data_IF_587553510520
#
_entry.id   IF_587553510520
#
_cell.length_a   1.000
_cell.length_b   1.000
_cell.length_c   1.000
_cell.angle_alpha   90.00
_cell.angle_beta   90.00
_cell.angle_gamma   90.00
#
_symmetry.space_group_name_H-M   'P 1'
#
loop_
_entity.id
_entity.type
_entity.pdbx_description
1 polymer ?
#
# COMPACT_ATOMS: atom_id res chain seq x y z
N UNK A 1 -27.08 -14.22 34.51
CA UNK A 1 -26.95 -15.07 33.47
C UNK A 1 -25.91 -13.72 32.35
N UNK A 2 -25.94 -12.57 32.28
CA UNK A 2 -25.64 -11.65 31.21
C UNK A 2 -24.62 -11.05 31.04
N UNK A 3 -23.72 -11.43 32.69
CA UNK A 3 -22.18 -10.51 32.50
C UNK A 3 -21.06 -11.16 32.24
N UNK A 4 -21.54 -12.82 32.62
CA UNK A 4 -20.37 -13.67 32.29
C UNK A 4 -19.62 -14.11 31.00
N UNK A 5 -21.29 -13.84 30.16
CA UNK A 5 -21.13 -14.17 28.54
C UNK A 5 -20.05 -12.65 27.58
N UNK A 6 -20.51 -11.66 28.66
CA UNK A 6 -19.64 -10.28 28.16
C UNK A 6 -18.65 -10.41 28.22
N UNK A 7 -17.99 -10.66 29.41
CA UNK A 7 -16.84 -10.66 29.64
C UNK A 7 -15.89 -12.28 28.79
N UNK A 8 -16.52 -13.07 28.75
CA UNK A 8 -15.77 -14.56 27.88
C UNK A 8 -15.57 -14.09 26.26
N UNK A 9 -16.84 -13.03 25.76
CA UNK A 9 -16.80 -12.52 24.45
C UNK A 9 -15.38 -11.28 24.03
N UNK A 10 -15.26 -10.69 25.22
CA UNK A 10 -14.13 -9.81 25.01
C UNK A 10 -12.99 -10.30 25.20
N UNK A 11 -12.67 -11.01 26.44
CA UNK A 11 -10.97 -11.92 25.80
C UNK A 11 -11.53 -12.59 25.15
N UNK A 12 -11.78 -13.59 23.96
CA UNK A 12 -12.15 -14.09 23.00
C UNK A 12 -11.96 -13.21 21.57
N UNK A 13 -12.42 -12.04 21.73
CA UNK A 13 -12.60 -11.03 20.88
C UNK A 13 -11.32 -10.02 20.86
N UNK A 14 -10.20 -10.03 21.91
CA UNK A 14 -8.98 -9.39 22.23
C UNK A 14 -7.73 -10.78 21.83
N UNK A 15 -8.37 -12.19 22.06
CA UNK A 15 -7.47 -12.91 21.64
C UNK A 15 -7.45 -13.39 20.30
N UNK A 16 -8.61 -13.26 19.57
CA UNK A 16 -8.61 -13.21 17.97
C UNK A 16 -7.87 -12.04 17.44
N UNK A 17 -8.08 -10.65 18.20
CA UNK A 17 -6.91 -9.85 17.54
C UNK A 17 -6.01 -9.96 18.12
N UNK A 18 -4.84 -10.21 19.04
CA UNK A 18 -4.33 -10.37 19.37
C UNK A 18 -3.17 -11.91 18.49
N UNK A 19 -4.15 -12.80 18.44
CA UNK A 19 -3.51 -13.62 17.33
C UNK A 19 -3.76 -13.73 15.98
N UNK A 20 -4.50 -12.62 15.75
CA UNK A 20 -4.77 -12.06 14.31
C UNK A 20 -3.17 -11.33 13.86
N UNK A 21 -2.80 -10.02 15.22
CA UNK A 21 -2.10 -8.99 14.64
C UNK A 21 -0.73 -9.68 15.19
N UNK A 22 -0.29 -11.01 15.57
CA UNK A 22 0.62 -11.64 16.09
C UNK A 22 1.01 -13.04 14.46
N UNK A 23 -0.02 -13.02 13.52
CA UNK A 23 0.10 -13.76 12.72
C UNK A 23 0.17 -12.63 11.24
N UNK A 24 -0.29 -11.84 11.33
CA UNK A 24 0.23 -10.24 10.39
C UNK A 24 1.73 -9.72 10.69
N UNK A 25 1.96 -10.31 11.66
CA UNK A 25 3.37 -9.72 12.11
C UNK A 25 4.41 -10.93 12.02
N UNK A 26 3.99 -12.22 12.27
CA UNK A 26 5.03 -13.31 11.80
C UNK A 26 4.70 -13.80 10.41
N UNK A 27 3.86 -13.95 9.92
CA UNK A 27 3.32 -14.35 8.49
C UNK A 27 3.72 -13.76 7.19
N UNK A 28 4.88 -12.92 7.31
CA UNK A 28 5.30 -11.68 6.21
C UNK A 28 6.33 -12.66 5.46
N UNK A 29 5.85 -13.31 4.36
CA UNK A 29 6.82 -13.81 3.70
C UNK A 29 8.03 -13.32 3.15
N UNK A 30 9.18 -13.54 2.93
CA UNK A 30 10.64 -12.99 1.93
C UNK A 30 10.09 -13.19 0.87
N UNK A 31 10.56 -11.75 0.11
CA UNK A 31 10.04 -11.70 -0.80
C UNK A 31 10.70 -13.03 -2.45
N UNK A 32 10.11 -13.34 -3.11
CA UNK A 32 10.15 -14.63 -3.89
C UNK A 32 11.34 -13.49 -5.02
N UNK A 33 11.10 -12.53 -5.38
CA UNK A 33 12.17 -11.80 -6.05
C UNK A 33 13.70 -12.03 -5.69
N UNK A 34 13.77 -11.60 -4.38
CA UNK A 34 15.50 -12.07 -3.34
C UNK A 34 15.65 -13.49 -3.13
N UNK A 35 14.69 -14.43 -2.47
CA UNK A 35 14.80 -15.80 -2.56
C UNK A 35 13.58 -15.99 -3.41
N UNK A 36 14.03 -16.89 -4.51
CA UNK A 36 13.23 -18.10 -5.01
C UNK A 36 12.58 -18.66 -4.15
N UNK A 37 11.36 -19.61 -4.80
CA UNK A 37 10.56 -20.61 -4.71
C UNK A 37 11.60 -21.91 -4.35
N UNK A 38 11.38 -22.56 -3.51
CA UNK A 38 12.15 -24.03 -3.12
C UNK A 38 11.69 -25.05 -3.19
N UNK A 39 12.12 -26.20 -3.63
CA UNK A 39 11.52 -27.83 -3.51
C UNK A 39 12.62 -28.59 -2.99
N UNK A 40 12.27 -28.85 -1.86
CA UNK A 40 13.55 -29.87 -0.87
C UNK A 40 12.52 -30.61 -0.33
N UNK A 41 12.34 -32.03 -1.53
CA UNK A 41 11.97 -33.22 -1.32
C UNK A 41 12.67 -33.99 -0.23
N UNK A 42 13.43 -33.54 1.13
CA UNK A 42 14.27 -34.13 1.82
C UNK A 42 13.51 -33.86 3.35
N UNK A 43 13.55 -35.40 3.89
CA UNK A 43 13.41 -35.23 5.79
C UNK A 43 14.28 -34.59 6.03
N UNK A 44 14.78 -33.78 6.85
CA UNK A 44 15.80 -32.82 7.92
C UNK A 44 15.60 -32.69 8.61
N UNK A 45 16.04 -32.45 10.31
CA UNK A 45 15.53 -31.43 11.21
C UNK A 45 16.44 -31.17 11.91
N UNK A 46 17.08 -29.73 11.65
CA UNK A 46 18.48 -29.18 12.40
C UNK A 46 18.23 -29.41 13.82
N UNK A 47 16.68 -29.10 14.51
CA UNK A 47 16.81 -29.27 16.30
C UNK A 47 17.28 -30.50 16.52
N UNK A 48 17.07 -31.84 15.91
CA UNK A 48 17.10 -32.66 16.12
C UNK A 48 18.96 -33.08 16.28
N UNK A 49 20.05 -32.46 15.08
CA UNK A 49 21.23 -32.65 15.12
C UNK A 49 21.99 -31.95 15.82
N UNK A 50 21.31 -30.75 16.07
CA UNK A 50 21.91 -29.65 16.93
C UNK A 50 21.99 -30.12 18.40
N UNK A 51 20.72 -31.44 18.43
CA UNK A 51 21.06 -31.38 19.90
C UNK A 51 21.69 -32.33 20.65
N UNK A 52 21.81 -33.63 19.37
CA UNK A 52 22.93 -34.50 18.96
C UNK A 52 24.32 -33.98 18.98
N UNK A 53 24.71 -33.04 18.85
CA UNK A 53 26.06 -31.67 19.73
C UNK A 53 26.60 -31.45 17.62
N UNK A 54 25.59 -32.00 16.94
CA UNK A 54 26.35 -31.17 15.70
C UNK A 54 26.66 -29.89 15.81
N UNK A 55 27.65 -29.25 15.02
CA UNK A 55 27.92 -27.86 14.71
C UNK A 55 27.87 -27.24 13.15
N UNK A 56 27.11 -26.01 13.08
CA UNK A 56 26.76 -26.03 11.73
C UNK A 56 27.76 -25.71 10.99
N UNK A 57 28.92 -25.64 11.02
CA UNK A 57 30.04 -26.04 10.08
C UNK A 57 30.13 -27.48 9.79
N UNK A 58 30.08 -28.43 10.56
CA UNK A 58 30.08 -29.69 10.21
C UNK A 58 29.42 -30.13 9.20
N UNK A 59 28.26 -29.40 8.61
CA UNK A 59 27.96 -29.91 7.74
C UNK A 59 27.48 -28.68 6.40
N UNK A 60 27.82 -27.53 7.07
CA UNK A 60 28.00 -26.59 5.82
C UNK A 60 29.62 -26.05 5.82
N UNK A 61 30.13 -26.18 6.16
CA UNK A 61 32.30 -25.95 5.99
C UNK A 61 32.06 -24.80 4.82
N UNK A 62 31.56 -25.25 3.81
CA UNK A 62 31.96 -24.36 2.56
C UNK A 62 31.62 -23.06 2.90
N UNK A 63 30.77 -22.77 3.35
CA UNK A 63 30.19 -21.26 3.59
C UNK A 63 31.77 -20.68 4.62
N UNK A 64 32.72 -21.06 4.78
CA UNK A 64 33.71 -20.17 5.25
C UNK A 64 34.85 -19.44 3.85
N UNK A 65 34.17 -20.38 3.16
CA UNK A 65 35.36 -19.81 1.45
C UNK A 65 33.87 -19.19 0.73
N UNK A 66 32.48 -19.21 0.92
CA UNK A 66 31.75 -18.95 -0.15
C UNK A 66 31.54 -17.17 -0.03
N UNK A 67 32.11 -16.67 -1.46
CA UNK A 67 31.68 -15.27 -1.69
C UNK A 67 31.14 -15.26 -2.32
N UNK A 68 29.89 -15.55 -2.88
CA UNK A 68 28.66 -15.36 -3.50
C UNK A 68 27.66 -16.36 -2.89
N UNK A 69 26.24 -15.48 -3.27
CA UNK A 69 24.72 -16.01 -2.62
C UNK A 69 24.89 -17.35 -4.03
N UNK A 70 25.58 -17.21 -5.22
CA UNK A 70 25.43 -17.97 -5.92
C UNK A 70 26.13 -19.26 -5.17
N UNK A 71 27.19 -19.36 -4.72
CA UNK A 71 27.95 -20.61 -3.99
C UNK A 71 26.66 -21.56 -3.74
N UNK A 72 26.76 -22.79 -3.93
CA UNK A 72 26.19 -23.77 -3.24
C UNK A 72 26.81 -24.38 -1.71
N UNK A 73 26.10 -23.79 -0.49
CA UNK A 73 26.24 -24.13 0.31
C UNK A 73 26.01 -25.17 1.11
N UNK A 74 25.26 -26.17 0.58
CA UNK A 74 24.07 -27.09 1.19
C UNK A 74 25.19 -28.11 1.39
N UNK A 75 24.89 -29.38 2.28
CA UNK A 75 25.87 -30.66 2.34
C UNK A 75 24.87 -31.57 1.59
N UNK A 76 25.85 -32.36 0.77
CA UNK A 76 25.78 -33.69 -0.18
C UNK A 76 25.25 -34.55 1.44
N UNK A 77 25.70 -35.79 0.11
CA UNK A 77 25.71 -36.91 1.20
C UNK A 77 26.94 -37.27 1.78
N UNK A 78 28.05 -36.95 1.06
CA UNK A 78 29.31 -36.74 2.07
C UNK A 78 29.33 -36.90 3.09
N UNK A 79 28.45 -35.43 3.62
CA UNK A 79 28.62 -34.77 5.10
C UNK A 79 27.88 -35.69 6.14
N UNK A 80 26.73 -36.11 5.21
CA UNK A 80 25.52 -37.17 6.16
C UNK A 80 26.85 -38.29 6.48
N UNK A 81 27.22 -39.07 5.57
CA UNK A 81 27.80 -39.79 5.45
C UNK A 81 28.95 -40.21 6.74
N UNK A 82 29.39 -38.82 7.56
CA UNK A 82 30.04 -38.90 8.47
C UNK A 82 30.09 -39.66 9.56
N UNK A 83 28.05 -39.75 9.71
CA UNK A 83 27.52 -39.93 11.03
C UNK A 83 26.27 -41.43 10.21
N UNK A 84 25.94 -41.10 9.24
CA UNK A 84 25.35 -42.05 8.70
C UNK A 84 25.63 -42.95 7.87
N UNK A 85 26.16 -44.32 7.91
CA UNK A 85 26.20 -45.35 6.97
C UNK A 85 25.47 -45.82 6.08
N UNK A 86 25.07 -44.65 5.09
CA UNK A 86 24.52 -45.32 3.89
C UNK A 86 24.59 -46.43 2.68
N UNK A 87 25.98 -47.09 2.54
CA UNK A 87 26.15 -47.88 1.83
C UNK A 87 26.27 -49.31 3.04
N UNK A 88 26.02 -49.14 4.26
CA UNK A 88 25.52 -50.20 5.11
C UNK A 88 24.41 -50.36 4.95
N UNK A 89 23.52 -49.35 4.88
CA UNK A 89 22.17 -49.44 4.67
C UNK A 89 21.48 -49.84 3.30
N UNK A 90 22.48 -49.44 2.35
CA UNK A 90 21.94 -49.80 1.02
C UNK A 90 22.33 -51.41 1.13
N UNK A 91 23.22 -52.08 1.77
CA UNK A 91 23.55 -53.55 1.55
C UNK A 91 22.09 -53.99 2.34
N UNK A 92 21.34 -53.69 3.28
CA UNK A 92 20.23 -53.72 3.96
C UNK A 92 20.94 -53.97 5.15
N UNK A 93 21.68 -53.75 6.18
CA UNK A 93 22.66 -53.41 7.48
C UNK A 93 21.74 -52.75 8.17
N UNK A 94 21.82 -52.68 9.90
CA UNK A 94 21.02 -52.43 10.19
C UNK A 94 21.72 -50.94 10.80
N UNK A 95 21.65 -49.89 10.39
CA UNK A 95 22.77 -48.95 11.19
C UNK A 95 21.94 -47.68 12.23
N UNK A 96 22.84 -47.66 12.93
CA UNK A 96 22.15 -46.54 14.12
C UNK A 96 23.89 -45.62 14.27
N UNK A 97 22.76 -44.27 13.33
CA UNK A 97 21.18 -43.81 13.29
C UNK A 97 20.73 -43.96 11.86
N UNK A 98 19.54 -44.48 11.71
CA UNK A 98 19.19 -44.77 10.64
C UNK A 98 19.32 -44.19 9.04
N UNK A 99 19.97 -44.84 8.14
CA UNK A 99 20.34 -44.54 7.16
C UNK A 99 19.86 -44.80 5.56
N UNK A 100 18.49 -45.65 5.96
CA UNK A 100 18.14 -45.95 4.72
C UNK A 100 17.59 -45.16 3.72
N UNK A 101 17.51 -44.86 2.14
CA UNK A 101 17.48 -43.98 1.33
C UNK A 101 16.11 -43.12 1.48
N UNK A 102 15.06 -44.21 1.70
CA UNK A 102 13.43 -43.58 2.53
C UNK A 102 13.39 -43.37 3.91
N UNK A 103 14.48 -42.77 4.46
CA UNK A 103 14.30 -42.22 5.80
C UNK A 103 14.45 -40.63 5.19
N UNK A 104 15.53 -40.53 4.78
CA UNK A 104 15.79 -38.75 3.95
C UNK A 104 14.86 -38.74 2.93
N UNK A 105 14.60 -39.75 2.04
CA UNK A 105 13.87 -38.96 1.08
C UNK A 105 12.57 -39.51 1.16
N UNK A 106 11.40 -38.98 1.52
CA UNK A 106 10.32 -39.31 1.90
C UNK A 106 9.37 -40.04 0.21
N UNK A 107 8.80 -40.97 0.68
CA UNK A 107 8.21 -41.48 -0.50
C UNK A 107 9.20 -42.04 -1.75
N UNK A 108 10.29 -42.05 -1.01
CA UNK A 108 11.74 -43.02 -2.42
C UNK A 108 11.00 -44.26 -2.02
N UNK A 109 11.22 -44.92 -3.20
CA UNK A 109 11.21 -46.42 -3.74
C UNK A 109 12.21 -46.93 -4.85
N UNK A 110 13.10 -47.21 -4.34
CA UNK A 110 14.08 -48.00 -5.29
C UNK A 110 13.90 -48.75 -6.57
N UNK A 111 12.69 -49.30 -6.34
CA UNK A 111 12.18 -50.06 -7.26
C UNK A 111 11.03 -49.45 -8.97
N UNK A 112 10.88 -48.29 -7.86
CA UNK A 112 10.04 -47.51 -8.74
C UNK A 112 10.37 -46.20 -9.72
N UNK A 113 12.25 -45.44 -9.09
CA UNK A 113 12.62 -44.89 -9.56
C UNK A 113 14.10 -45.01 -9.05
N UNK A 114 15.20 -44.73 -9.56
CA UNK A 114 16.41 -45.11 -9.47
C UNK A 114 17.45 -44.24 -8.33
N UNK A 115 16.53 -42.74 -8.94
CA UNK A 115 17.32 -41.70 -7.81
C UNK A 115 15.99 -41.20 -7.42
N UNK A 116 16.54 -40.26 -5.95
CA UNK A 116 15.16 -39.41 -5.20
C UNK A 116 14.76 -38.54 -6.44
N UNK A 117 13.62 -37.33 -5.45
CA UNK A 117 13.73 -36.00 -6.50
C UNK A 117 14.70 -35.01 -6.40
N UNK A 118 15.43 -34.71 -6.85
CA UNK A 118 15.94 -33.34 -7.15
C UNK A 118 15.15 -32.59 -6.27
N UNK A 119 16.48 -32.31 -5.36
CA UNK A 119 16.72 -30.89 -4.40
C UNK A 119 16.34 -29.64 -5.20
N UNK A 120 15.84 -28.77 -5.47
CA UNK A 120 15.66 -27.02 -5.92
C UNK A 120 15.63 -26.44 -4.97
N UNK A 121 17.48 -25.96 -4.88
CA UNK A 121 17.63 -24.58 -3.98
C UNK A 121 18.39 -23.27 -4.79
N UNK A 122 16.91 -22.73 -5.55
CA UNK A 122 17.78 -21.29 -6.40
C UNK A 122 18.63 -20.35 -5.33
N UNK A 123 19.69 -20.00 -5.83
CA UNK A 123 20.14 -18.34 -4.91
C UNK A 123 19.33 -17.83 -5.03
N UNK A 124 20.09 -16.91 -3.80
CA UNK A 124 19.71 -15.62 -3.99
C UNK A 124 19.71 -14.60 -5.02
N UNK A 125 18.87 -13.46 -5.25
CA UNK A 125 18.79 -12.43 -6.36
C UNK A 125 19.69 -11.14 -5.43
N UNK A 126 20.42 -10.96 -4.55
CA UNK A 126 21.75 -10.83 -3.88
C UNK A 126 23.11 -10.97 -3.73
N UNK A 127 24.14 -9.70 -3.95
CA UNK A 127 25.35 -9.31 -3.57
C UNK A 127 25.60 -10.26 -2.16
N UNK A 128 26.19 -11.43 -2.21
CA UNK A 128 26.26 -11.22 -0.38
C UNK A 128 27.32 -12.15 -0.67
N UNK A 129 28.73 -12.30 0.46
CA UNK A 129 29.94 -13.39 0.68
C UNK A 129 29.35 -13.64 2.09
N UNK A 130 29.43 -14.82 2.30
CA UNK A 130 29.56 -15.56 3.73
C UNK A 130 31.15 -15.54 4.52
N UNK A 131 32.02 -16.00 3.31
CA UNK A 131 33.29 -15.72 3.85
C UNK A 131 33.79 -14.27 4.66
N UNK A 132 33.54 -12.91 4.05
CA UNK A 132 33.40 -11.66 4.45
C UNK A 132 32.87 -11.56 5.73
N UNK A 133 31.48 -12.19 6.10
CA UNK A 133 31.00 -11.82 7.53
C UNK A 133 31.22 -13.33 8.62
N UNK A 134 31.92 -14.70 7.90
CA UNK A 134 32.21 -15.07 9.04
C UNK A 134 33.78 -15.00 9.21
N UNK A 135 34.76 -14.45 8.65
CA UNK A 135 35.77 -13.67 8.68
C UNK A 135 35.80 -12.19 9.87
N UNK A 136 34.84 -12.06 10.09
CA UNK A 136 34.50 -10.80 10.95
C UNK A 136 33.15 -11.56 12.22
N UNK A 137 33.56 -12.70 13.09
CA UNK A 137 33.43 -13.29 13.54
C UNK A 137 31.79 -13.20 13.91
N UNK A 138 30.53 -12.99 12.72
CA UNK A 138 29.35 -12.66 12.90
C UNK A 138 28.87 -14.27 13.22
N UNK A 139 28.36 -13.99 14.11
CA UNK A 139 27.04 -15.39 14.53
C UNK A 139 26.64 -15.72 13.53
N UNK A 140 25.83 -17.43 13.02
CA UNK A 140 25.38 -17.74 12.09
C UNK A 140 23.68 -17.29 12.66
N UNK A 141 23.46 -17.58 13.89
CA UNK A 141 22.55 -17.67 14.85
C UNK A 141 21.75 -15.74 14.46
N UNK A 142 22.57 -14.86 14.48
CA UNK A 142 22.22 -13.64 14.22
C UNK A 142 21.37 -12.93 12.81
N UNK A 143 21.89 -14.25 12.09
CA UNK A 143 21.01 -13.28 10.24
C UNK A 143 19.93 -15.23 9.97
N UNK A 144 20.15 -16.51 10.46
CA UNK A 144 19.66 -17.32 10.43
C UNK A 144 18.60 -17.52 11.51
N UNK A 145 18.88 -17.06 12.54
CA UNK A 145 17.66 -17.31 13.85
C UNK A 145 17.79 -18.65 15.07
N UNK A 146 17.25 -18.68 15.57
CA UNK A 146 17.75 -20.23 16.43
C UNK A 146 17.26 -21.46 15.80
N UNK A 147 18.28 -21.83 14.96
CA UNK A 147 17.66 -23.51 14.07
C UNK A 147 17.47 -24.36 15.07
N UNK A 148 17.89 -24.60 16.83
CA UNK A 148 17.64 -25.93 17.58
C UNK A 148 16.25 -26.21 17.40
N UNK A 149 15.37 -24.91 17.44
CA UNK A 149 13.80 -25.24 17.16
C UNK A 149 13.51 -25.29 15.86
N UNK A 150 14.13 -25.44 15.06
CA UNK A 150 13.59 -25.36 13.21
C UNK A 150 13.94 -27.17 12.84
N UNK A 151 13.04 -27.51 12.40
CA UNK A 151 13.09 -28.81 11.28
C UNK A 151 13.96 -28.90 10.50
N UNK A 152 13.04 -28.89 9.13
CA UNK A 152 13.63 -28.33 7.52
C UNK A 152 13.54 -26.81 7.76
N UNK A 153 15.00 -26.59 7.90
CA UNK A 153 14.83 -25.00 7.21
C UNK A 153 14.18 -24.47 5.59
N UNK A 154 14.03 -23.47 5.50
CA UNK A 154 13.54 -22.93 4.27
C UNK A 154 13.99 -21.91 3.94
N UNK A 155 13.32 -21.04 2.86
CA UNK A 155 13.18 -19.24 3.60
C UNK A 155 12.93 -18.99 4.39
N UNK A 156 12.44 -19.25 5.49
CA UNK A 156 12.12 -19.13 6.70
C UNK A 156 13.18 -18.52 7.59
N UNK A 157 14.12 -19.11 6.80
CA UNK A 157 15.26 -18.95 8.01
C UNK A 157 16.29 -18.10 7.19
N UNK A 158 16.52 -17.30 6.34
CA UNK A 158 17.22 -16.91 5.42
C UNK A 158 17.27 -15.06 6.08
N UNK A 159 17.52 -14.12 6.14
CA UNK A 159 17.98 -13.02 6.69
C UNK A 159 16.78 -12.29 5.88
N UNK A 160 16.21 -11.10 6.57
CA UNK A 160 15.45 -10.25 6.24
C UNK A 160 16.62 -8.55 5.67
N UNK A 161 16.12 -7.81 4.98
CA UNK A 161 16.74 -6.43 4.69
C UNK A 161 16.79 -5.58 6.26
N UNK A 162 15.87 -5.67 7.07
CA UNK A 162 16.16 -5.66 8.35
C UNK A 162 16.85 -5.89 9.31
N UNK A 163 17.26 -7.15 8.89
CA UNK A 163 18.30 -8.43 9.72
C UNK A 163 19.73 -7.60 9.40
N UNK A 164 19.96 -7.16 8.13
CA UNK A 164 20.83 -6.44 7.65
C UNK A 164 21.38 -5.24 8.10
N UNK A 165 20.15 -4.49 8.08
CA UNK A 165 20.50 -2.85 8.46
C UNK A 165 20.59 -2.79 10.26
N UNK A 166 20.43 -4.05 11.20
CA UNK A 166 20.90 -3.84 12.33
C UNK A 166 22.63 -3.94 12.47
N UNK A 167 23.11 -3.98 11.10
CA UNK A 167 24.80 -3.26 11.11
C UNK A 167 24.97 -2.67 9.92
N UNK A 168 24.15 -2.35 8.87
CA UNK A 168 24.27 -1.73 7.58
C UNK A 168 23.03 -0.48 7.62
N UNK A 169 23.53 0.26 8.63
CA UNK A 169 22.63 1.35 9.39
C UNK A 169 23.14 2.87 8.48
N UNK A 170 23.83 2.41 7.69
CA UNK A 170 24.51 3.71 7.07
C UNK A 170 25.70 4.63 7.62
N UNK A 171 25.74 4.46 8.89
CA UNK A 171 26.38 5.28 9.94
C UNK A 171 27.91 5.01 9.79
N UNK A 172 27.72 3.49 10.38
CA UNK A 172 29.09 2.64 10.23
C UNK A 172 29.52 1.90 9.25
N UNK A 173 28.43 1.28 8.64
CA UNK A 173 28.79 0.52 7.57
C UNK A 173 27.93 0.86 6.48
N UNK A 174 28.00 0.45 4.84
CA UNK A 174 27.41 1.55 4.01
C UNK A 174 25.77 0.53 3.78
N UNK A 175 25.02 1.43 3.85
CA UNK A 175 23.29 0.86 3.56
C UNK A 175 23.32 1.20 2.11
N UNK A 176 23.93 1.25 1.06
CA UNK A 176 23.92 1.64 -0.41
C UNK A 176 23.34 0.63 -0.71
N UNK A 177 21.61 0.72 -1.14
CA UNK A 177 21.38 -0.30 -1.65
C UNK A 177 22.29 -1.29 -2.95
N UNK A 178 22.91 -0.78 -3.97
CA UNK A 178 23.41 -1.41 -5.00
C UNK A 178 25.16 -2.43 -4.36
N UNK A 179 25.00 -1.98 -3.15
CA UNK A 179 26.23 -3.00 -2.48
C UNK A 179 25.48 -4.26 -2.17
N UNK A 180 24.45 -4.50 -1.90
CA UNK A 180 23.04 -6.28 -1.79
C UNK A 180 22.31 -6.30 -3.07
N UNK A 181 21.74 -5.43 -3.82
CA UNK A 181 20.98 -5.56 -4.65
C UNK A 181 21.41 -5.37 -6.21
N UNK A 182 20.95 -6.80 -7.02
CA UNK A 182 21.36 -6.64 -8.12
C UNK A 182 21.26 -5.39 -9.02
N UNK A 183 21.78 -4.75 -9.94
CA UNK A 183 21.51 -3.81 -10.83
C UNK A 183 21.41 -3.89 -11.89
N UNK A 184 20.69 -3.25 -12.78
CA UNK A 184 20.21 -2.87 -14.14
C UNK A 184 21.58 -2.32 -14.91
N UNK A 185 21.68 -2.29 -16.00
CA UNK A 185 22.52 -1.01 -16.90
C UNK A 185 22.36 -0.13 -16.32
N UNK A 186 21.23 0.55 -16.39
CA UNK A 186 20.72 2.28 -16.07
C UNK A 186 21.04 2.20 -14.36
N UNK A 187 22.12 1.64 -13.93
CA UNK A 187 23.01 2.03 -12.35
C UNK A 187 22.00 1.83 -11.43
N UNK A 188 20.14 1.47 -11.69
CA UNK A 188 19.34 1.47 -10.88
C UNK A 188 19.26 -0.01 -10.25
N UNK A 189 18.36 -0.26 -9.28
CA UNK A 189 18.05 -1.62 -8.96
C UNK A 189 17.18 -2.66 -9.77
N UNK A 190 17.93 -3.36 -10.11
CA UNK A 190 17.06 -5.02 -10.82
C UNK A 190 15.65 -5.17 -9.75
N UNK A 191 14.36 -4.62 -10.60
CA UNK A 191 12.93 -5.03 -10.15
C UNK A 191 12.36 -6.79 -10.42
N UNK A 192 12.89 -6.77 -11.53
CA UNK A 192 12.22 -7.80 -12.08
C UNK A 192 12.95 -9.23 -12.48
N UNK A 193 12.88 -10.45 -11.90
CA UNK A 193 13.27 -11.69 -11.82
C UNK A 193 12.31 -12.59 -12.79
N UNK A 194 12.99 -13.58 -12.54
CA UNK A 194 11.68 -15.01 -13.22
C UNK A 194 11.04 -15.43 -11.81
N UNK A 195 11.51 -15.41 -10.90
CA UNK A 195 10.80 -15.33 -9.45
C UNK A 195 9.70 -14.33 -9.05
N UNK A 196 10.02 -13.30 -9.16
CA UNK A 196 9.10 -12.86 -8.97
C UNK A 196 9.43 -10.99 -9.28
N UNK A 197 8.68 -10.04 -8.75
CA UNK A 197 8.98 -8.79 -9.05
C UNK A 197 9.41 -8.17 -7.73
N UNK A 198 10.05 -7.48 -7.82
CA UNK A 198 11.18 -6.72 -6.00
C UNK A 198 10.27 -5.69 -6.30
N UNK A 199 9.35 -5.75 -4.66
CA UNK A 199 8.50 -4.33 -4.42
C UNK A 199 8.88 -4.47 -2.84
N UNK A 200 9.12 -3.17 -2.27
CA UNK A 200 9.03 -2.92 -0.54
C UNK A 200 7.61 -3.66 -0.51
N UNK A 201 7.60 -4.36 0.84
CA UNK A 201 6.43 -5.17 0.89
C UNK A 201 6.62 -4.13 2.76
N UNK A 202 5.00 -4.11 3.12
CA UNK A 202 4.66 -3.68 4.51
C UNK A 202 6.19 -4.74 5.65
N UNK A 203 7.03 -3.58 6.15
CA UNK A 203 7.47 -3.64 7.40
C UNK A 203 9.11 -3.67 6.84
N UNK A 204 9.33 -3.10 5.86
CA UNK A 204 10.73 -2.55 5.13
C UNK A 204 10.65 -1.33 5.95
N UNK A 205 12.38 -1.27 6.42
CA UNK A 205 12.66 -0.74 7.55
C UNK A 205 13.04 0.60 6.96
N UNK A 206 12.70 1.17 5.79
CA UNK A 206 13.04 2.83 4.90
C UNK A 206 11.19 3.51 5.19
N UNK A 207 10.39 2.33 5.28
CA UNK A 207 8.92 3.19 5.18
C UNK A 207 8.49 3.50 3.82
N UNK A 208 8.91 1.91 3.13
CA UNK A 208 8.22 2.27 1.48
C UNK A 208 7.98 1.65 1.08
N UNK A 209 6.86 0.97 1.58
CA UNK A 209 5.83 -0.03 1.52
C UNK A 209 4.84 0.28 0.53
N UNK A 210 5.19 -0.66 -0.76
CA UNK A 210 3.91 -0.72 -1.83
C UNK A 210 3.11 -1.10 -1.66
N UNK A 211 2.13 -1.01 -0.39
CA UNK A 211 0.82 -1.35 -0.17
C UNK A 211 -0.03 -1.10 -1.05
N UNK A 212 -1.52 -1.71 -0.41
CA UNK A 212 -2.54 -0.95 -2.07
C UNK A 212 -2.78 0.79 -1.33
N UNK A 213 -2.53 1.18 -0.60
CA UNK A 213 -2.72 2.48 -0.51
C UNK A 213 -1.23 3.31 -0.53
N UNK A 214 -0.27 2.54 -1.48
CA UNK A 214 1.01 3.51 -1.75
C UNK A 214 0.35 4.76 -2.76
N UNK A 215 -0.30 4.64 -3.09
CA UNK A 215 -0.68 5.94 -3.99
C UNK A 215 -1.25 7.15 -3.35
N UNK A 216 -1.70 7.05 -2.05
CA UNK A 216 -2.65 8.06 -0.85
C UNK A 216 -0.91 8.33 0.08
N UNK A 217 -0.45 7.16 0.21
CA UNK A 217 0.76 7.62 1.40
C UNK A 217 1.98 7.92 1.29
N UNK A 218 2.23 7.57 0.01
CA UNK A 218 3.60 7.55 -0.85
C UNK A 218 4.92 9.53 -0.16
N UNK A 219 3.14 10.15 -0.33
CA UNK A 219 3.50 12.01 -0.39
C UNK A 219 4.68 11.88 0.44
N UNK A 220 4.40 11.73 1.62
CA UNK A 220 4.81 11.60 2.91
C UNK A 220 6.79 10.92 3.11
N UNK A 221 6.85 10.03 2.57
CA UNK A 221 8.03 9.86 2.54
C UNK A 221 8.79 10.58 1.39
N UNK A 222 7.90 10.52 0.17
CA UNK A 222 8.80 11.23 -1.14
C UNK A 222 9.06 12.71 -0.81
N UNK A 223 8.91 13.13 -0.19
CA UNK A 223 9.07 14.65 0.80
C UNK A 223 10.39 14.34 1.22
N UNK A 224 10.43 13.42 2.26
CA UNK A 224 11.45 13.55 2.92
C UNK A 224 12.67 12.98 1.84
N UNK A 225 12.63 12.12 0.99
CA UNK A 225 13.93 11.57 0.62
C UNK A 225 13.02 11.24 -1.15
N UNK A 226 13.40 12.11 -1.64
CA UNK A 226 13.11 11.57 -3.45
C UNK A 226 13.57 10.35 -3.70
N UNK A 227 15.48 10.98 -3.21
CA UNK A 227 16.05 10.07 -4.13
C UNK A 227 16.47 8.76 -4.01
N UNK A 228 15.94 8.53 -2.96
CA UNK A 228 15.45 6.77 -2.20
C UNK A 228 14.78 5.62 -2.98
N UNK A 229 13.81 6.77 -3.66
CA UNK A 229 12.89 5.84 -4.08
C UNK A 229 13.59 5.87 -5.93
N UNK A 230 14.58 6.83 -6.32
CA UNK A 230 15.27 6.83 -7.57
C UNK A 230 16.22 5.99 -7.80
N UNK A 231 16.65 5.13 -7.27
CA UNK A 231 17.12 4.04 -6.92
C UNK A 231 16.27 2.69 -7.53
N UNK A 232 15.57 2.71 -7.50
CA UNK A 232 14.67 1.44 -8.16
C UNK A 232 13.90 2.09 -9.45
N UNK A 233 13.22 3.12 -9.44
CA UNK A 233 12.43 4.42 -10.45
C UNK A 233 13.16 5.32 -11.42
N UNK A 234 12.50 5.41 -12.64
CA UNK A 234 13.07 6.90 -12.82
C UNK A 234 11.98 7.52 -12.85
N UNK A 235 12.87 9.11 -13.11
CA UNK A 235 11.47 10.64 -13.01
C UNK A 235 10.57 9.67 -13.43
N UNK A 236 10.24 9.59 -15.08
CA UNK A 236 8.95 8.73 -15.42
C UNK A 236 7.72 7.87 -14.85
N UNK A 237 8.50 7.58 -14.03
CA UNK A 237 7.48 6.78 -13.19
C UNK A 237 6.76 7.76 -12.13
N UNK A 238 7.76 8.93 -11.20
CA UNK A 238 6.66 9.91 -10.97
C UNK A 238 5.69 10.87 -11.68
N UNK A 239 5.80 10.82 -12.92
CA UNK A 239 5.10 11.63 -14.09
C UNK A 239 4.14 10.92 -14.55
N UNK A 240 3.92 9.36 -14.73
CA UNK A 240 2.73 9.08 -15.30
C UNK A 240 1.40 8.98 -13.85
N UNK A 241 2.03 9.64 -12.38
CA UNK A 241 0.78 9.96 -11.83
C UNK A 241 0.71 11.49 -11.65
N UNK A 242 2.00 12.39 -11.45
CA UNK A 242 2.22 13.82 -11.25
C UNK A 242 1.27 14.77 -12.43
N UNK A 243 2.15 14.42 -13.44
CA UNK A 243 2.26 14.94 -14.59
C UNK A 243 1.30 14.39 -15.86
N UNK A 244 0.78 13.36 -15.84
CA UNK A 244 0.31 12.77 -16.51
C UNK A 244 -1.17 13.08 -17.22
N UNK A 245 -1.58 13.37 -18.35
CA UNK A 245 -3.12 13.43 -18.56
C UNK A 245 -4.02 12.19 -17.83
N UNK A 246 -3.91 11.28 -17.69
CA UNK A 246 -4.52 10.15 -17.54
C UNK A 246 -3.82 9.52 -16.56
N UNK A 247 -4.87 9.62 -15.25
CA UNK A 247 -4.21 8.83 -13.86
C UNK A 247 -4.64 7.76 -13.67
N UNK A 248 -4.13 6.71 -13.02
CA UNK A 248 -4.23 5.21 -13.17
C UNK A 248 -6.16 5.00 -12.23
N UNK A 249 -6.40 4.23 -12.88
CA UNK A 249 -7.78 4.15 -12.53
C UNK A 249 -7.54 3.62 -10.87
N UNK A 250 -6.78 2.66 -9.99
CA UNK A 250 -6.47 2.29 -8.88
C UNK A 250 -6.60 3.78 -7.66
N UNK A 251 -6.03 5.02 -8.14
CA UNK A 251 -6.45 5.86 -7.51
C UNK A 251 -8.16 6.00 -7.13
N UNK A 252 -8.82 5.57 -7.63
CA UNK A 252 -10.17 5.32 -6.87
C UNK A 252 -10.68 4.16 -6.91
N UNK A 253 -11.68 3.70 -5.99
CA UNK A 253 -12.98 2.34 -5.94
C UNK A 253 -13.28 2.33 -7.05
N UNK A 254 -13.20 1.06 -7.29
CA UNK A 254 -14.38 0.62 -8.49
C UNK A 254 -15.72 1.32 -8.89
N UNK A 255 -16.32 1.19 -7.71
CA UNK A 255 -17.76 2.36 -7.58
C UNK A 255 -17.56 3.39 -7.47
N UNK A 256 -16.51 4.10 -7.52
CA UNK A 256 -16.28 5.35 -7.34
C UNK A 256 -17.31 6.24 -7.83
N UNK A 257 -18.29 6.38 -8.54
CA UNK A 257 -19.68 7.14 -9.03
C UNK A 257 -20.35 6.98 -7.86
N UNK A 258 -20.46 5.89 -6.88
CA UNK A 258 -21.79 6.31 -5.96
C UNK A 258 -20.96 6.18 -4.76
N UNK A 259 -19.87 6.74 -4.57
CA UNK A 259 -18.98 7.45 -3.21
C UNK A 259 -18.57 8.39 -3.25
N UNK A 260 -19.01 9.25 -4.92
CA UNK A 260 -17.84 10.56 -5.19
C UNK A 260 -18.97 11.85 -4.17
N UNK A 261 -20.40 11.27 -4.64
CA UNK A 261 -21.00 12.67 -4.06
C UNK A 261 -20.81 13.43 -2.70
N UNK A 262 -20.67 11.80 -1.38
CA UNK A 262 -19.80 11.71 -0.09
C UNK A 262 -18.87 12.32 -0.25
N UNK A 263 -17.99 12.29 -0.57
CA UNK A 263 -16.73 12.02 -0.86
C UNK A 263 -16.01 13.51 -0.93
N UNK A 264 -17.19 13.80 -2.13
CA UNK A 264 -16.58 15.33 -2.98
C UNK A 264 -17.59 16.25 -1.96
N UNK A 265 -18.69 16.13 -1.11
CA UNK A 265 -18.92 17.00 -0.16
C UNK A 265 -17.91 17.42 1.19
N UNK A 266 -17.24 16.58 1.51
CA UNK A 266 -17.01 16.25 2.58
C UNK A 266 -15.22 16.87 2.22
N UNK A 267 -14.46 17.28 1.48
CA UNK A 267 -13.58 17.84 0.61
C UNK A 267 -13.21 18.13 -0.68
N UNK A 268 -13.46 18.38 -1.27
CA UNK A 268 -13.60 18.85 -2.51
C UNK A 268 -12.56 18.99 -2.99
N UNK A 269 -11.57 19.89 -2.05
CA UNK A 269 -10.38 20.48 -2.68
C UNK A 269 -9.08 19.62 -2.59
N UNK A 270 -9.52 18.19 -2.28
CA UNK A 270 -8.74 17.21 -2.20
C UNK A 270 -8.67 16.70 -3.59
N UNK A 271 -9.82 16.48 -4.60
CA UNK A 271 -10.00 16.27 -5.73
C UNK A 271 -9.09 17.53 -7.39
N UNK A 272 -9.30 18.48 -6.63
CA UNK A 272 -8.82 19.63 -7.16
C UNK A 272 -6.90 19.76 -7.67
N UNK A 273 -6.28 18.49 -6.62
CA UNK A 273 -5.09 18.58 -6.99
C UNK A 273 -4.72 17.45 -8.50
N UNK A 274 -5.25 16.90 -8.76
CA UNK A 274 -5.75 15.78 -9.87
C UNK A 274 -6.85 16.43 -11.14
N UNK A 275 -8.06 17.02 -10.62
CA UNK A 275 -9.49 16.87 -11.26
C UNK A 275 -9.69 18.61 -11.30
N UNK A 276 -9.37 19.39 -12.45
CA UNK A 276 -9.90 20.91 -12.32
C UNK A 276 -11.16 20.92 -12.65
N UNK A 277 -12.15 22.05 -11.45
CA UNK A 277 -13.26 21.86 -11.11
C UNK A 277 -14.12 22.22 -12.45
N UNK A 278 -13.81 23.64 -13.31
CA UNK A 278 -13.94 23.91 -14.70
C UNK A 278 -14.29 22.85 -15.62
N UNK A 279 -12.81 21.94 -15.66
CA UNK A 279 -12.72 21.58 -16.87
C UNK A 279 -13.06 20.04 -16.92
N UNK A 280 -12.98 19.62 -15.37
CA UNK A 280 -13.31 18.02 -15.47
C UNK A 280 -14.65 18.04 -14.60
N UNK A 281 -15.31 18.51 -13.46
CA UNK A 281 -16.17 18.42 -13.02
C UNK A 281 -17.53 18.97 -13.57
N UNK A 282 -17.75 19.87 -14.36
CA UNK A 282 -18.58 20.21 -15.18
C UNK A 282 -18.88 19.63 -16.13
N UNK A 283 -17.54 19.08 -16.93
CA UNK A 283 -17.73 18.75 -18.19
C UNK A 283 -18.52 16.75 -17.68
N UNK A 284 -18.29 16.07 -17.00
CA UNK A 284 -18.34 14.82 -16.68
C UNK A 284 -20.01 14.99 -16.33
N UNK A 285 -20.69 16.00 -14.92
CA UNK A 285 -21.91 16.16 -14.87
C UNK A 285 -22.74 16.54 -15.92
N UNK A 286 -22.15 17.39 -16.71
CA UNK A 286 -22.92 17.67 -17.96
C UNK A 286 -23.05 16.80 -18.89
N UNK A 287 -22.11 15.38 -18.90
CA UNK A 287 -22.17 14.50 -19.25
C UNK A 287 -22.94 13.05 -19.24
N UNK A 288 -23.18 13.16 -17.93
CA UNK A 288 -23.96 12.37 -16.90
C UNK A 288 -25.49 12.94 -16.40
N UNK A 289 -26.08 13.80 -17.45
CA UNK A 289 -27.03 14.62 -17.01
C UNK A 289 -27.06 15.17 -15.85
N UNK A 290 -26.34 15.28 -15.45
CA UNK A 290 -26.01 16.35 -13.91
C UNK A 290 -25.67 17.73 -14.01
N UNK A 291 -26.44 18.34 -13.35
CA UNK A 291 -26.01 20.33 -13.54
C UNK A 291 -27.55 20.72 -14.69
N UNK A 292 -27.42 22.36 -14.56
CA UNK A 292 -28.46 22.50 -15.05
C UNK A 292 -28.47 22.63 -16.73
N UNK A 293 -27.49 22.77 -16.99
CA UNK A 293 -26.92 23.49 -18.96
C UNK A 293 -27.01 21.81 -19.34
N UNK A 294 -27.29 20.68 -18.60
CA UNK A 294 -26.97 19.39 -18.75
C UNK A 294 -28.57 18.95 -19.11
N UNK A 295 -28.40 18.12 -20.42
CA UNK A 295 -29.58 16.72 -20.96
C UNK A 295 -29.96 15.89 -19.47
N UNK A 296 -31.08 16.42 -19.10
CA UNK A 296 -31.53 15.33 -17.91
C UNK A 296 -32.07 13.80 -18.65
N UNK A 297 -32.62 13.80 -19.94
CA UNK A 297 -32.58 12.65 -20.43
C UNK A 297 -31.43 11.65 -20.05
N UNK A 298 -30.21 11.80 -19.94
CA UNK A 298 -28.98 11.18 -19.52
C UNK A 298 -28.71 10.95 -18.48
N UNK A 299 -29.57 11.43 -16.93
CA UNK A 299 -29.04 11.45 -15.59
C UNK A 299 -30.12 9.85 -15.22
N UNK A 300 -29.06 9.23 -14.81
CA UNK A 300 -29.18 7.92 -14.27
C UNK A 300 -30.81 7.95 -12.97
N UNK A 301 -31.88 7.49 -13.33
CA UNK A 301 -32.75 7.34 -12.26
C UNK A 301 -32.76 7.20 -10.98
N UNK A 302 -31.57 6.42 -10.24
CA UNK A 302 -31.14 6.73 -9.33
C UNK A 302 -30.52 7.73 -8.47
N UNK A 303 -30.19 8.69 -9.42
CA UNK A 303 -28.88 9.82 -8.69
C UNK A 303 -29.98 11.03 -8.36
N UNK A 304 -30.00 10.88 -7.07
CA UNK A 304 -30.97 11.95 -6.47
C UNK A 304 -29.81 13.14 -6.22
N UNK A 305 -29.78 14.74 -6.97
CA UNK A 305 -28.43 15.28 -6.84
C UNK A 305 -28.84 17.07 -5.95
N UNK A 306 -30.74 16.81 -5.71
CA UNK A 306 -31.15 17.85 -4.79
C UNK A 306 -32.26 17.07 -4.13
N UNK A 307 -32.47 17.58 -2.90
CA UNK A 307 -33.89 17.39 -1.86
C UNK A 307 -35.16 17.24 -3.02
N UNK A 308 -36.91 16.98 -2.86
CA UNK A 308 -37.52 17.66 -3.16
C UNK A 308 -37.36 18.68 -3.72
N UNK A 309 -38.30 19.25 -4.44
CA UNK A 309 -38.22 21.01 -5.14
C UNK A 309 -38.59 21.32 -4.25
N UNK A 310 -40.12 21.19 -3.92
CA UNK A 310 -40.83 22.28 -2.77
C UNK A 310 -40.20 22.22 -1.84
N UNK A 311 -39.99 21.26 -1.00
CA UNK A 311 -39.46 21.45 0.28
C UNK A 311 -37.84 21.97 0.35
N UNK A 312 -37.00 21.93 -0.79
CA UNK A 312 -35.88 22.77 -0.76
C UNK A 312 -36.02 23.27 -1.04
N UNK A 313 -36.62 24.70 -2.05
CA UNK A 313 -36.73 25.45 -3.05
C UNK A 313 -38.23 26.14 -2.58
N UNK A 314 -39.12 25.83 -2.49
CA UNK A 314 -40.54 26.72 -2.15
C UNK A 314 -40.86 26.62 -0.89
N UNK A 315 -40.64 25.80 0.08
CA UNK A 315 -40.64 25.77 1.44
C UNK A 315 -39.63 26.27 2.27
N UNK A 316 -39.48 27.25 3.41
CA UNK A 316 -39.17 27.54 4.55
C UNK A 316 -38.90 26.93 5.30
N UNK A 317 -37.63 26.07 5.87
CA UNK A 317 -37.88 24.84 6.69
C UNK A 317 -36.60 24.88 7.03
N UNK A 318 -36.04 23.80 7.82
CA UNK A 318 -34.67 23.18 8.43
C UNK A 318 -33.84 22.64 7.51
N UNK A 319 -34.34 22.17 6.05
CA UNK A 319 -33.90 22.08 4.70
C UNK A 319 -34.28 22.43 3.81
N UNK A 320 -34.40 23.97 3.68
CA UNK A 320 -34.29 25.16 2.35
C UNK A 320 -33.19 25.25 2.56
N UNK A 321 -32.45 25.33 0.63
CA UNK A 321 -31.52 25.80 0.22
C UNK A 321 -31.24 27.31 0.66
N UNK A 322 -31.79 28.20 1.12
CA UNK A 322 -31.20 29.57 1.61
C UNK A 322 -29.98 28.94 2.93
N UNK A 323 -30.77 28.30 3.72
CA UNK A 323 -29.99 28.01 5.31
C UNK A 323 -28.89 27.02 5.01
N UNK A 324 -28.61 26.11 3.86
CA UNK A 324 -27.99 24.89 3.22
C UNK A 324 -27.19 26.19 2.63
N UNK A 325 -27.11 27.38 2.07
CA UNK A 325 -26.54 28.33 1.03
C UNK A 325 -25.68 29.02 2.39
N UNK A 326 -26.01 29.49 3.13
CA UNK A 326 -25.49 30.79 4.12
C UNK A 326 -24.76 29.94 5.03
N UNK A 327 -24.91 28.63 4.83
CA UNK A 327 -23.32 27.69 5.98
C UNK A 327 -22.67 27.56 4.68
N UNK A 328 -22.58 27.25 3.67
CA UNK A 328 -21.95 26.93 2.60
C UNK A 328 -21.99 27.23 1.01
N UNK A 329 -21.93 28.23 0.54
CA UNK A 329 -22.44 28.68 -1.09
C UNK A 329 -21.22 27.54 -2.18
N UNK A 330 -20.18 27.40 -1.20
CA UNK A 330 -18.74 26.35 -2.29
C UNK A 330 -19.76 25.24 -2.80
N UNK A 331 -20.48 24.40 -1.92
CA UNK A 331 -20.88 23.25 -2.34
C UNK A 331 -22.25 23.20 -3.50
N UNK A 332 -22.64 24.64 -3.43
CA UNK A 332 -23.85 24.91 -4.68
C UNK A 332 -23.14 25.09 -6.23
N UNK A 333 -21.99 26.03 -6.14
CA UNK A 333 -21.05 27.02 -7.12
C UNK A 333 -20.73 25.36 -7.87
N UNK A 334 -20.44 24.53 -7.19
CA UNK A 334 -19.96 23.23 -8.11
C UNK A 334 -20.23 22.94 -8.80
N UNK A 335 -21.71 23.11 -9.14
CA UNK A 335 -22.87 22.35 -9.83
C UNK A 335 -23.82 24.24 -10.69
N UNK A 336 -23.79 24.60 -9.90
CA UNK A 336 -24.33 25.95 -10.29
C UNK A 336 -23.61 27.44 -10.60
N UNK A 337 -23.98 27.83 -11.60
CA UNK A 337 -22.48 29.49 -12.03
C UNK A 337 -23.75 31.03 -11.26
N UNK A 338 -23.35 31.61 -11.53
CA UNK A 338 -24.34 33.40 -10.67
C UNK A 338 -25.08 33.61 -11.31
N UNK A 339 -25.10 33.41 -12.78
CA UNK A 339 -26.69 33.38 -12.99
C UNK A 339 -27.75 32.52 -12.78
N UNK A 340 -27.17 31.18 -11.97
CA UNK A 340 -28.24 30.55 -12.12
C UNK A 340 -28.63 30.84 -10.34
N UNK A 341 -28.02 31.49 -9.58
CA UNK A 341 -28.57 32.58 -8.50
C UNK A 341 -29.14 33.50 -8.67
N UNK A 342 -28.93 34.59 -9.27
CA UNK A 342 -29.55 35.54 -10.04
C UNK A 342 -30.76 35.40 -11.02
N UNK A 343 -31.08 34.27 -11.06
CA UNK A 343 -32.25 33.91 -11.73
C UNK A 343 -33.51 34.39 -10.60
N UNK A 344 -32.89 33.99 -9.31
CA UNK A 344 -34.60 34.23 -8.32
C UNK A 344 -33.99 35.11 -7.49
N UNK A 345 -32.45 35.68 -7.12
CA UNK A 345 -32.19 36.28 -6.06
C UNK A 345 -31.80 37.53 -6.72
N UNK A 346 -31.53 37.97 -8.05
CA UNK A 346 -30.97 39.52 -8.15
C UNK A 346 -32.34 40.13 -8.45
N UNK A 347 -32.55 41.39 -8.47
CA UNK A 347 -33.73 42.69 -8.45
C UNK A 347 -33.62 42.84 -10.09
N UNK A 348 -32.93 42.26 -10.94
CA UNK A 348 -32.40 42.48 -12.14
C UNK A 348 -33.34 41.41 -13.13
N UNK A 349 -33.93 40.01 -11.95
CA UNK A 349 -34.63 38.85 -12.70
C UNK A 349 -36.00 38.89 -12.80
N UNK A 350 -36.37 38.19 -13.79
CA UNK A 350 -37.32 37.98 -14.60
C UNK A 350 -38.29 36.83 -14.09
N UNK A 351 -37.67 36.09 -13.49
CA UNK A 351 -38.18 34.73 -12.83
C UNK A 351 -38.86 35.45 -10.92
N UNK A 352 -37.91 35.61 -10.30
CA UNK A 352 -38.22 35.81 -9.38
C UNK A 352 -36.99 36.83 -8.45
N UNK A 353 -37.79 37.52 -7.72
CA UNK A 353 -36.35 38.97 -6.53
C UNK A 353 -36.84 38.81 -5.22
N UNK A 354 -36.22 37.43 -4.60
CA UNK A 354 -36.12 36.71 -3.64
C UNK A 354 -34.46 37.54 -2.68
N UNK A 355 -34.84 38.07 -1.84
CA UNK A 355 -33.59 39.19 -1.25
C UNK A 355 -32.84 38.08 -0.26
N UNK A 356 -31.50 37.81 -1.02
CA UNK A 356 -30.44 36.71 -0.27
C UNK A 356 -29.97 37.48 0.73
N UNK A 357 -30.11 38.31 0.99
CA UNK A 357 -29.26 39.14 2.32
C UNK A 357 -29.74 38.28 3.25
N UNK A 358 -29.05 38.26 4.82
CA UNK A 358 -28.86 38.37 6.45
C UNK A 358 -30.36 39.47 6.49
N UNK A 359 -30.99 39.39 7.71
CA UNK A 359 -31.50 40.10 8.43
C UNK A 359 -30.77 40.95 9.17
N UNK A 360 -30.98 42.78 8.93
CA UNK A 360 -30.12 43.72 9.31
C UNK A 360 -29.06 43.86 8.22
N UNK A 361 -29.05 43.01 7.09
CA UNK A 361 -27.74 43.98 6.07
C UNK A 361 -28.14 45.16 5.75
N UNK A 362 -29.25 45.50 5.81
CA UNK A 362 -29.31 47.00 5.46
C UNK A 362 -28.16 48.10 6.36
N UNK A 363 -27.77 47.59 7.18
CA UNK A 363 -27.03 48.61 8.25
C UNK A 363 -25.16 48.32 7.88
N UNK A 364 -24.83 47.46 6.83
CA UNK A 364 -23.66 47.01 6.44
C UNK A 364 -23.53 47.26 5.05
N UNK A 365 -24.55 47.60 4.40
CA UNK A 365 -24.81 47.75 2.89
C UNK A 365 -24.78 48.88 2.50
N UNK A 366 -24.31 50.21 3.37
CA UNK A 366 -22.96 51.42 2.70
C UNK A 366 -22.19 51.13 2.70
N UNK A 367 -21.34 50.76 3.88
CA UNK A 367 -20.13 50.04 3.90
C UNK A 367 -19.78 49.06 2.89
N UNK A 368 -20.05 48.26 2.50
CA UNK A 368 -20.19 47.17 1.83
C UNK A 368 -19.84 47.58 0.42
N UNK A 369 -20.98 48.37 0.00
CA UNK A 369 -20.98 49.14 -1.72
C UNK A 369 -19.57 50.06 -1.66
N UNK A 370 -19.25 50.95 -0.25
CA UNK A 370 -18.27 51.53 -0.45
C UNK A 370 -16.56 50.91 -0.68
N UNK A 371 -16.92 49.69 -0.18
CA UNK A 371 -15.34 48.47 -0.47
C UNK A 371 -15.80 47.78 -2.06
N UNK A 372 -16.96 47.58 -2.33
CA UNK A 372 -16.68 46.82 -4.08
C UNK A 372 -18.27 47.02 -4.53
N UNK A 373 -18.39 48.02 -5.32
CA UNK A 373 -20.32 48.69 -5.75
C UNK A 373 -19.97 47.72 -6.61
N UNK A 374 -19.49 47.52 -7.70
CA UNK A 374 -19.23 46.17 -8.69
C UNK A 374 -19.71 45.25 -8.43
N UNK A 375 -19.61 44.43 -7.06
CA UNK A 375 -19.85 43.43 -6.74
C UNK A 375 -21.88 44.07 -6.26
N UNK A 376 -22.07 44.41 -5.95
CA UNK A 376 -23.68 45.12 -5.71
C UNK A 376 -24.24 44.84 -7.47
N UNK A 377 -23.61 45.96 -8.31
CA UNK A 377 -24.35 45.91 -9.49
C UNK A 377 -24.46 44.62 -10.54
N UNK A 378 -24.23 43.88 -9.99
CA UNK A 378 -24.49 42.33 -10.86
C UNK A 378 -26.07 42.27 -10.60
N UNK A 379 -26.53 42.32 -9.22
CA UNK A 379 -27.93 41.89 -8.83
C UNK A 379 -28.94 43.14 -8.85
N UNK A 380 -28.10 44.78 -8.72
CA UNK A 380 -29.06 45.83 -8.61
C UNK A 380 -28.91 46.94 -9.74
N UNK A 381 -30.00 47.31 -10.20
CA UNK A 381 -29.21 49.00 -10.95
C UNK A 381 -28.76 49.73 -9.86
N UNK A 382 -28.42 50.75 -10.44
CA UNK A 382 -27.53 52.02 -9.66
C UNK A 382 -28.68 52.69 -8.87
N UNK A 383 -29.98 53.07 -10.01
CA UNK A 383 -31.03 53.72 -9.14
C UNK A 383 -31.57 53.04 -7.89
N UNK A 384 -31.28 51.63 -8.00
CA UNK A 384 -32.36 50.99 -6.87
C UNK A 384 -31.07 51.13 -5.55
N UNK A 385 -29.30 51.04 -5.36
CA UNK A 385 -28.74 50.93 -4.24
C UNK A 385 -28.61 52.60 -3.91
N UNK A 386 -29.17 53.54 -5.39
CA UNK A 386 -29.52 54.83 -4.69
C UNK A 386 -30.44 55.16 -3.25
N UNK A 387 -31.68 54.52 -3.97
CA UNK A 387 -33.05 54.68 -2.77
C UNK A 387 -33.05 53.94 -1.95
N UNK A 388 -31.92 52.80 -1.82
CA UNK A 388 -31.59 52.12 -0.87
C UNK A 388 -30.75 52.96 0.43
N UNK A 389 -30.07 53.35 -0.34
CA UNK A 389 -28.86 54.40 0.82
C UNK A 389 -28.07 53.39 1.04
N UNK A 390 -27.48 52.29 0.07
CA UNK A 390 -26.60 51.56 -0.43
C UNK A 390 -25.21 52.13 -0.49
N UNK A 391 -25.67 53.36 -1.60
CA UNK A 391 -24.69 54.19 -2.82
C UNK A 391 -24.92 55.71 -2.26
#
# INVERSE_FOLDING_TARGET
>A
MHRLHRNVLGVLALLLAATGVAWAASGRERSLAIYPAQNIPLRFDHGQHLAAGADCVACHDSVRSSESSRDRNLPGHEECEVCHDIEAAQKGEKTDPPSGCAVCHPGFDATVRKEPVKLEFPHANLHFSHKEHVAKKVDCAACHGDLTKVGLATRQQLPKMATCFECHDGRVLTNDCTSCHLKQASGRLQLNFTSGILRPIQGDPLGMDHGPRFEFNHGTRASVSRQTCMECHSDSYCQQCHDSLQKPLSVHPNDFITLHPVQARTDASRCESCHRAQSFCVACHERSGVGMDADSTLRARNVKVHPDYNTWVEVPGPQHHGLAASRDMRQCISCHREESCMSCHSELSTRRQINPHPNGFKDACKRLASANDRACLKCHSESSLAQKGCR
#
